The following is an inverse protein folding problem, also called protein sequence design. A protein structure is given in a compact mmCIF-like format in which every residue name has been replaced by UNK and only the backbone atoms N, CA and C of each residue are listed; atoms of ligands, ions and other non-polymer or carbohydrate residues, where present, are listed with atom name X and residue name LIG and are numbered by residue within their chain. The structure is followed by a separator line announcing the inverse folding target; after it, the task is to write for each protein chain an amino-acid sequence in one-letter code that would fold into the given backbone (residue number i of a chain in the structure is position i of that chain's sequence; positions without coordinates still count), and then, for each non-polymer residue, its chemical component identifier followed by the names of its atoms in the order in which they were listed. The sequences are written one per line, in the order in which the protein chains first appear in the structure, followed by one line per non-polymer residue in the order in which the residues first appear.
data_IF_212116823740
#
_entry.id   IF_212116823740
#
_cell.length_a   1.000
_cell.length_b   1.000
_cell.length_c   1.000
_cell.angle_alpha   90.00
_cell.angle_beta   90.00
_cell.angle_gamma   90.00
#
_symmetry.space_group_name_H-M   'P 1'
#
loop_
_entity.id
_entity.type
_entity.pdbx_description
1 polymer ?
#
# COMPACT_ATOMS: atom_id res chain seq x y z
N UNK A 1 -0.24 16.56 30.62
CA UNK A 1 -0.48 15.21 30.45
C UNK A 1 -0.20 14.22 29.06
N UNK A 2 -0.98 14.96 28.21
CA UNK A 2 -0.49 14.01 27.10
C UNK A 2 0.89 13.37 26.48
N UNK A 3 1.71 14.36 26.76
CA UNK A 3 3.01 14.82 26.65
C UNK A 3 3.66 13.43 27.58
N UNK A 4 3.68 13.72 28.86
CA UNK A 4 4.39 12.57 29.90
C UNK A 4 4.00 11.11 29.39
N UNK A 5 2.50 11.02 29.07
CA UNK A 5 1.96 9.37 28.76
C UNK A 5 2.66 9.02 27.09
N UNK A 6 3.09 9.92 26.42
CA UNK A 6 3.80 9.89 24.85
C UNK A 6 5.44 9.80 25.37
N UNK A 7 5.96 9.85 26.03
CA UNK A 7 7.33 9.71 26.76
C UNK A 7 7.58 8.61 27.40
N UNK A 8 6.66 8.46 28.36
CA UNK A 8 6.64 6.76 28.93
C UNK A 8 6.68 5.69 27.81
N UNK A 9 5.73 5.71 26.97
CA UNK A 9 5.29 4.84 25.87
C UNK A 9 6.36 4.47 24.65
N UNK A 10 7.31 5.31 24.59
CA UNK A 10 8.25 6.00 23.77
C UNK A 10 9.26 4.85 24.50
N UNK A 11 9.73 5.28 25.90
CA UNK A 11 10.54 4.62 26.57
C UNK A 11 10.15 2.72 26.85
N UNK A 12 8.80 2.11 27.08
CA UNK A 12 8.63 1.15 27.02
C UNK A 12 8.67 0.59 25.18
N UNK A 13 8.49 1.48 24.29
CA UNK A 13 9.01 0.69 23.22
C UNK A 13 10.63 0.63 22.97
N UNK A 14 10.99 1.58 23.41
CA UNK A 14 12.64 1.81 22.98
C UNK A 14 13.06 0.20 24.01
N UNK A 15 12.39 0.05 24.73
CA UNK A 15 12.73 -1.08 25.75
C UNK A 15 12.24 -2.48 24.93
N UNK A 16 11.33 -3.06 24.65
CA UNK A 16 10.98 -3.64 23.21
C UNK A 16 11.60 -4.30 22.33
N UNK A 17 11.33 -5.44 21.96
CA UNK A 17 11.59 -6.32 20.83
C UNK A 17 11.50 -5.55 19.58
N UNK A 18 12.28 -4.77 18.84
CA UNK A 18 12.04 -3.64 17.68
C UNK A 18 12.76 -4.42 16.66
N UNK A 19 12.81 -4.36 15.14
CA UNK A 19 14.03 -4.35 14.47
C UNK A 19 15.16 -4.01 15.00
N UNK A 20 16.57 -5.49 14.87
CA UNK A 20 17.35 -4.81 14.49
C UNK A 20 18.75 -3.95 13.93
N UNK A 21 18.97 -3.46 14.21
CA UNK A 21 19.55 -2.21 13.27
C UNK A 21 19.22 -1.54 12.97
N UNK A 22 17.65 -0.59 13.20
CA UNK A 22 16.67 -0.33 12.57
C UNK A 22 17.00 0.79 11.26
N UNK A 23 17.93 1.56 11.57
CA UNK A 23 18.48 3.03 10.45
C UNK A 23 18.78 1.76 9.01
N UNK A 24 19.70 0.77 9.15
CA UNK A 24 20.02 -0.05 8.08
C UNK A 24 18.76 -0.87 7.59
N UNK A 25 17.50 -0.64 8.62
CA UNK A 25 16.61 -1.95 7.91
C UNK A 25 16.08 -1.39 6.65
N UNK A 26 15.84 -2.04 5.85
CA UNK A 26 14.67 -2.29 4.77
C UNK A 26 13.58 -1.57 4.72
N UNK A 27 12.84 -2.10 6.20
CA UNK A 27 11.11 -1.33 6.82
C UNK A 27 11.60 -0.10 6.75
N UNK A 28 12.67 0.68 7.04
CA UNK A 28 12.73 2.37 7.51
C UNK A 28 12.40 3.01 5.83
N UNK A 29 12.58 2.57 4.51
CA UNK A 29 12.17 3.14 3.53
C UNK A 29 10.47 3.46 3.45
N UNK A 30 10.17 4.50 2.92
CA UNK A 30 9.23 5.19 2.24
C UNK A 30 8.40 6.04 3.00
N UNK A 31 6.98 6.63 2.78
CA UNK A 31 6.62 7.89 3.26
C UNK A 31 6.31 7.89 4.57
N UNK A 32 6.73 8.87 6.01
CA UNK A 32 6.59 8.77 6.78
C UNK A 32 5.72 9.79 7.46
N UNK A 33 4.61 9.56 8.49
CA UNK A 33 4.01 10.77 9.11
C UNK A 33 4.58 11.30 10.64
N UNK A 34 4.56 12.32 10.79
CA UNK A 34 5.22 12.96 12.20
C UNK A 34 3.65 12.70 12.66
N UNK A 35 4.09 11.78 14.13
CA UNK A 35 2.18 11.93 14.93
C UNK A 35 2.68 12.91 16.13
N UNK A 36 4.71 12.85 16.63
CA UNK A 36 4.46 13.58 17.40
C UNK A 36 6.00 14.05 18.08
N UNK A 37 6.31 15.17 18.52
CA UNK A 37 7.62 15.11 18.91
C UNK A 37 7.81 16.31 20.19
N UNK A 38 8.87 16.32 20.77
CA UNK A 38 9.43 16.93 22.29
C UNK A 38 9.84 17.74 22.22
N UNK A 39 9.61 18.86 20.91
CA UNK A 39 9.77 20.11 20.92
C UNK A 39 8.76 20.56 19.73
N UNK A 40 8.01 21.19 20.80
CA UNK A 40 6.73 22.21 20.11
C UNK A 40 7.00 23.53 19.46
N UNK A 41 7.51 23.96 18.12
CA UNK A 41 7.75 25.55 17.66
C UNK A 41 8.89 26.15 18.06
N UNK A 42 10.13 24.95 17.84
CA UNK A 42 11.32 24.89 16.56
C UNK A 42 11.62 24.44 15.57
N UNK A 43 11.22 25.26 14.34
CA UNK A 43 11.41 24.43 13.38
C UNK A 43 12.54 24.01 13.11
N UNK A 44 12.55 22.47 12.87
CA UNK A 44 12.97 22.02 12.03
C UNK A 44 13.12 22.05 10.54
N UNK A 45 14.15 22.55 9.46
CA UNK A 45 14.07 22.70 8.07
C UNK A 45 12.95 21.99 7.59
N UNK A 46 12.61 21.04 7.69
CA UNK A 46 11.40 19.65 7.37
C UNK A 46 10.17 20.40 7.87
N UNK A 47 9.95 20.57 9.60
CA UNK A 47 9.16 21.20 9.86
C UNK A 47 8.38 22.89 8.98
N UNK A 48 9.19 23.85 8.81
CA UNK A 48 9.26 25.03 8.64
C UNK A 48 8.94 25.04 7.15
N UNK A 49 9.85 24.28 6.01
CA UNK A 49 8.26 24.22 5.08
C UNK A 49 7.24 23.92 4.73
N UNK A 50 6.16 23.37 5.83
CA UNK A 50 5.33 22.49 6.08
C UNK A 50 4.14 23.32 6.60
N UNK A 51 4.77 24.24 7.62
CA UNK A 51 4.12 25.02 8.39
C UNK A 51 3.54 26.26 7.46
N UNK A 52 4.59 26.93 6.95
CA UNK A 52 4.16 27.83 5.86
C UNK A 52 3.02 27.78 5.57
N UNK A 53 2.59 26.50 4.80
CA UNK A 53 1.77 26.41 4.19
C UNK A 53 -0.07 26.18 4.71
N UNK A 54 -0.34 25.47 5.64
CA UNK A 54 -1.34 24.97 6.02
C UNK A 54 -1.87 24.38 7.53
N UNK A 55 -1.03 24.29 8.73
CA UNK A 55 -1.29 23.43 9.68
C UNK A 55 -1.18 22.08 9.72
N UNK A 56 -1.16 21.76 8.67
CA UNK A 56 -1.40 20.25 8.32
C UNK A 56 -0.05 19.47 8.59
N UNK A 57 -0.05 17.81 9.10
CA UNK A 57 0.51 17.07 9.15
C UNK A 57 1.73 16.80 8.23
N UNK A 58 2.94 16.43 8.83
CA UNK A 58 4.48 16.60 7.80
C UNK A 58 4.62 15.33 7.02
N UNK A 59 4.71 14.86 6.36
CA UNK A 59 5.22 13.58 5.27
C UNK A 59 6.84 14.37 5.36
N UNK A 60 7.75 12.57 5.62
CA UNK A 60 8.59 12.73 5.00
C UNK A 60 8.81 11.26 4.31
N UNK A 61 10.03 11.58 3.17
CA UNK A 61 10.46 10.08 2.25
C UNK A 61 11.59 9.96 2.55
N UNK A 62 11.81 8.51 2.74
CA UNK A 62 12.91 8.08 3.23
C UNK A 62 13.54 7.37 1.98
N UNK A 63 15.03 7.10 1.45
CA UNK A 63 15.20 6.19 0.61
C UNK A 63 16.44 5.74 0.99
N UNK A 64 17.71 4.56 0.49
CA UNK A 64 18.42 4.02 1.71
C UNK A 64 19.60 4.59 1.43
N UNK A 65 19.59 5.87 0.24
CA UNK A 65 20.93 6.73 0.64
C UNK A 65 20.48 8.04 0.33
N UNK A 66 19.28 8.52 0.51
CA UNK A 66 19.21 9.84 0.06
C UNK A 66 17.51 10.52 0.27
N UNK A 67 18.00 11.89 0.58
CA UNK A 67 16.62 12.72 0.61
C UNK A 67 16.39 13.19 -0.46
N UNK A 68 14.85 13.05 -1.17
CA UNK A 68 14.01 13.59 -1.75
C UNK A 68 13.26 14.42 -1.46
N UNK A 69 13.45 15.66 -2.37
CA UNK A 69 12.35 16.64 -1.96
C UNK A 69 11.91 16.95 -3.17
N UNK A 70 10.47 17.19 -3.45
CA UNK A 70 10.29 17.69 -4.81
C UNK A 70 10.41 18.78 -5.76
N UNK A 71 11.01 19.63 -4.94
CA UNK A 71 11.62 20.75 -5.65
C UNK A 71 12.68 20.84 -6.22
N UNK A 72 13.66 19.91 -5.63
CA UNK A 72 15.17 19.05 -6.56
C UNK A 72 14.56 17.95 -7.63
N UNK A 73 15.80 18.20 -8.46
CA UNK A 73 15.60 16.86 -9.55
C UNK A 73 16.87 16.15 -9.14
N UNK A 74 17.60 15.99 -8.23
CA UNK A 74 18.23 15.03 -7.76
C UNK A 74 18.19 14.55 -6.33
N UNK A 75 18.80 13.77 -6.23
CA UNK A 75 18.80 12.73 -4.35
C UNK A 75 19.64 13.00 -3.91
N UNK A 76 19.72 13.72 -2.38
CA UNK A 76 20.43 13.93 -1.50
C UNK A 76 21.24 12.95 -0.91
N UNK A 77 22.21 12.36 -1.13
CA UNK A 77 22.98 11.02 -0.37
C UNK A 77 23.18 11.25 1.60
N UNK A 78 22.98 10.22 2.48
CA UNK A 78 22.94 10.10 3.59
C UNK A 78 24.82 9.92 4.36
N UNK A 79 25.48 10.19 4.91
CA UNK A 79 25.14 11.31 5.73
C UNK A 79 25.10 12.61 4.94
N UNK A 80 24.03 13.67 4.45
CA UNK A 80 24.07 14.75 3.80
C UNK A 80 26.05 14.93 3.57
N UNK A 81 26.58 15.70 2.35
CA UNK A 81 27.87 16.23 2.39
C UNK A 81 27.58 17.82 2.33
N UNK A 82 27.62 18.61 3.56
CA UNK A 82 27.20 19.30 3.45
C UNK A 82 28.34 21.10 3.27
N UNK A 83 29.17 20.32 2.42
CA UNK A 83 30.21 21.20 2.08
C UNK A 83 29.35 22.29 0.98
N UNK A 84 28.53 21.86 0.22
CA UNK A 84 28.13 22.91 -0.67
C UNK A 84 27.28 23.63 -0.65
N UNK A 85 26.44 23.72 0.40
CA UNK A 85 25.51 24.44 0.68
C UNK A 85 25.52 25.21 2.00
N UNK A 86 26.25 26.33 2.10
CA UNK A 86 26.58 27.67 2.95
C UNK A 86 25.91 27.63 4.50
N UNK A 87 26.36 27.41 5.16
CA UNK A 87 25.84 26.97 6.69
C UNK A 87 24.67 27.36 7.34
N UNK A 88 23.32 27.02 7.53
CA UNK A 88 22.64 27.43 8.65
C UNK A 88 21.77 26.15 8.90
N UNK A 89 21.44 24.79 8.53
CA UNK A 89 20.69 24.00 8.52
C UNK A 89 20.86 22.65 8.74
N UNK A 90 22.25 22.35 9.75
CA UNK A 90 22.48 21.38 10.43
C UNK A 90 22.04 20.66 11.37
N UNK A 91 21.78 18.93 10.83
CA UNK A 91 20.71 18.22 12.26
C UNK A 91 21.38 17.00 11.63
N UNK A 92 21.03 16.04 12.32
CA UNK A 92 20.74 14.33 12.15
C UNK A 92 19.28 13.75 12.84
N UNK A 93 19.36 12.79 12.11
CA UNK A 93 17.85 12.11 13.02
C UNK A 93 18.72 10.49 13.05
N UNK A 94 18.52 9.82 13.80
CA UNK A 94 19.61 8.19 14.53
C UNK A 94 17.65 7.58 14.82
N UNK A 95 17.15 6.26 14.44
CA UNK A 95 16.38 5.86 14.76
C UNK A 95 16.66 4.84 15.78
N UNK A 96 15.93 4.71 16.89
CA UNK A 96 16.59 4.22 17.78
C UNK A 96 15.36 2.79 18.63
N UNK A 97 14.17 3.09 17.41
CA UNK A 97 12.96 1.44 17.38
C UNK A 97 12.32 1.77 15.83
N UNK A 98 12.38 0.74 15.87
CA UNK A 98 11.35 0.25 14.39
C UNK A 98 10.64 -0.65 14.86
N UNK A 99 9.01 -0.11 14.77
CA UNK A 99 8.60 -1.93 14.91
C UNK A 99 8.58 -3.30 14.18
N UNK A 100 8.27 -3.99 14.54
CA UNK A 100 8.62 -5.46 13.78
C UNK A 100 8.17 -5.27 12.33
N UNK A 101 6.60 -4.86 12.18
CA UNK A 101 6.31 -4.48 11.31
C UNK A 101 6.47 -3.22 10.27
N UNK A 102 7.20 -2.44 11.24
CA UNK A 102 8.29 -1.80 9.86
C UNK A 102 6.73 -0.30 9.83
N UNK A 103 6.25 -0.50 10.37
CA UNK A 103 4.75 0.72 11.08
C UNK A 103 4.79 1.85 11.81
N UNK A 104 5.57 1.69 12.50
CA UNK A 104 6.01 2.62 13.91
C UNK A 104 7.09 2.99 14.07
N UNK A 105 8.01 4.12 13.69
CA UNK A 105 9.69 4.19 14.28
C UNK A 105 9.51 5.55 15.38
N UNK A 106 10.48 5.29 16.23
CA UNK A 106 10.91 6.45 17.61
C UNK A 106 12.11 7.03 16.54
N UNK A 107 12.60 8.31 16.43
CA UNK A 107 13.75 9.05 16.24
C UNK A 107 13.83 10.02 17.34
N UNK A 108 15.66 10.25 17.38
CA UNK A 108 16.07 11.37 17.85
C UNK A 108 16.95 11.55 17.19
N UNK A 109 16.46 13.11 16.90
CA UNK A 109 17.25 14.48 16.10
C UNK A 109 18.02 15.75 17.13
N UNK A 110 18.92 16.47 16.26
CA UNK A 110 18.96 17.82 16.81
C UNK A 110 19.33 18.64 15.58
N UNK A 111 19.04 19.67 16.30
CA UNK A 111 19.55 21.03 15.14
C UNK A 111 21.21 21.63 15.65
N UNK A 112 22.09 21.49 14.81
CA UNK A 112 22.80 22.48 15.09
C UNK A 112 23.13 23.56 14.15
N UNK A 113 22.83 24.89 15.31
CA UNK A 113 22.80 26.43 14.43
C UNK A 113 24.27 25.96 14.93
N UNK A 114 24.64 27.30 13.93
CA UNK A 114 25.59 28.17 14.23
C UNK A 114 25.20 29.59 14.85
N UNK A 115 26.10 29.59 16.33
CA UNK A 115 25.86 31.12 17.13
C UNK A 115 25.89 32.09 15.88
N UNK A 116 24.71 32.85 15.95
CA UNK A 116 24.67 33.73 15.50
C UNK A 116 25.63 35.21 16.46
N UNK A 117 26.86 35.57 16.13
CA UNK A 117 27.74 36.21 16.60
C UNK A 117 26.98 37.20 17.87
N UNK A 118 27.28 36.93 19.18
CA UNK A 118 27.75 37.54 20.20
C UNK A 118 28.75 36.69 21.37
N UNK A 119 29.86 37.89 21.95
CA UNK A 119 30.98 37.52 22.53
C UNK A 119 31.07 36.27 23.42
N UNK A 120 32.02 35.88 23.21
CA UNK A 120 32.91 34.90 24.46
C UNK A 120 31.88 34.73 25.60
N UNK A 121 31.26 33.93 25.68
CA UNK A 121 31.39 32.41 26.89
C UNK A 121 30.36 31.51 26.47
N UNK A 122 31.28 30.33 26.90
CA UNK A 122 30.82 28.81 27.32
C UNK A 122 29.24 28.68 27.14
N UNK A 123 28.85 28.03 26.54
CA UNK A 123 27.99 26.59 26.85
C UNK A 123 27.56 26.42 25.41
N UNK A 124 28.08 25.17 24.76
CA UNK A 124 27.27 24.46 23.70
C UNK A 124 26.22 23.52 24.05
N UNK A 125 25.35 24.40 24.48
CA UNK A 125 24.29 23.35 24.64
C UNK A 125 24.19 23.10 23.10
N UNK A 126 24.04 21.43 23.91
CA UNK A 126 23.75 20.00 23.09
C UNK A 126 22.26 20.08 23.55
N UNK A 127 21.66 20.23 22.41
CA UNK A 127 20.13 19.91 22.45
C UNK A 127 20.10 19.09 23.00
N UNK A 128 19.28 18.14 23.83
CA UNK A 128 19.08 16.89 24.08
C UNK A 128 17.78 16.46 22.91
N UNK A 129 17.99 15.55 22.19
CA UNK A 129 17.87 14.54 20.61
C UNK A 129 16.37 15.05 21.25
N UNK A 130 15.56 15.45 20.19
CA UNK A 130 13.98 15.83 19.58
C UNK A 130 14.07 14.40 19.58
N UNK A 131 12.75 13.89 20.37
CA UNK A 131 12.05 12.85 20.07
C UNK A 131 11.24 13.00 18.47
N UNK A 132 10.94 12.08 17.98
CA UNK A 132 10.15 11.98 16.39
C UNK A 132 9.64 10.44 16.53
N UNK A 133 8.04 10.84 17.12
CA UNK A 133 7.12 9.56 16.71
C UNK A 133 6.57 9.61 15.46
N UNK A 134 6.71 8.31 14.65
CA UNK A 134 6.98 8.95 13.32
C UNK A 134 5.59 7.59 12.85
N UNK A 135 4.50 7.04 11.92
CA UNK A 135 4.12 6.43 11.87
C UNK A 135 4.32 6.41 10.14
N UNK A 136 4.43 4.97 9.71
CA UNK A 136 4.56 4.83 8.11
C UNK A 136 3.03 5.31 7.14
N UNK A 137 3.15 6.01 6.55
CA UNK A 137 1.91 5.84 6.09
C UNK A 137 1.38 5.02 5.17
N UNK A 138 0.34 3.97 5.78
CA UNK A 138 -0.06 2.82 5.05
C UNK A 138 -1.33 3.37 3.95
N UNK A 139 -0.64 3.31 2.77
CA UNK A 139 -0.86 3.03 1.57
C UNK A 139 -2.14 2.69 1.48
N UNK A 140 -3.21 3.02 0.70
CA UNK A 140 -5.09 2.86 1.04
C UNK A 140 -4.76 0.99 0.79
N UNK A 141 -4.16 0.83 -0.06
CA UNK A 141 -4.13 -0.74 -0.97
C UNK A 141 -2.89 -1.46 0.68
N UNK A 142 -2.01 -0.81 1.12
CA UNK A 142 -1.51 -1.78 2.04
C UNK A 142 -2.84 -2.34 2.74
N UNK A 143 -3.52 -1.21 3.66
CA UNK A 143 -4.83 -1.87 4.89
C UNK A 143 -5.69 -2.67 3.89
N UNK A 144 -6.52 -2.30 2.59
CA UNK A 144 -6.85 -3.31 2.46
C UNK A 144 -6.39 -4.57 2.38
N UNK A 145 -5.01 -4.74 1.72
CA UNK A 145 -4.46 -6.17 2.01
C UNK A 145 -4.19 -6.99 2.80
N UNK A 146 -4.00 -6.15 3.90
CA UNK A 146 -4.47 -6.23 5.74
C UNK A 146 -5.58 -6.76 5.55
N UNK A 147 -6.37 -6.34 6.13
CA UNK A 147 -7.04 -6.45 6.30
C UNK A 147 -7.93 -7.80 5.51
N UNK A 148 -7.94 -8.08 4.39
CA UNK A 148 -7.70 -9.55 3.55
C UNK A 148 -7.10 -10.39 3.82
N UNK A 149 -5.62 -10.39 4.13
CA UNK A 149 -4.90 -10.72 4.95
C UNK A 149 -5.44 -11.80 6.42
N UNK A 150 -6.50 -10.68 6.65
CA UNK A 150 -6.71 -11.21 8.40
C UNK A 150 -8.23 -11.74 8.41
N UNK A 151 -8.85 -11.15 7.44
CA UNK A 151 -10.00 -11.69 7.08
C UNK A 151 -10.99 -10.94 8.17
N UNK A 152 -10.23 -9.53 8.96
CA UNK A 152 -11.05 -8.03 9.09
C UNK A 152 -11.80 -7.33 9.02
N UNK A 153 -12.58 -7.30 9.07
CA UNK A 153 -13.41 -6.01 8.29
C UNK A 153 -13.37 -5.23 7.23
N UNK A 154 -12.97 -6.53 6.16
CA UNK A 154 -12.74 -6.28 4.74
C UNK A 154 -13.32 -5.68 3.72
N UNK A 155 -14.76 -5.70 3.94
CA UNK A 155 -15.90 -4.87 3.30
C UNK A 155 -15.86 -3.84 3.73
N UNK A 156 -15.28 -3.02 4.92
CA UNK A 156 -15.20 -1.73 5.48
C UNK A 156 -13.83 -0.68 4.81
N UNK A 157 -12.92 -2.06 4.72
CA UNK A 157 -12.15 -1.59 3.85
C UNK A 157 -11.66 -1.77 2.51
N UNK A 158 -12.54 -2.36 1.58
CA UNK A 158 -12.83 -1.79 0.40
C UNK A 158 -13.89 -0.74 0.34
N UNK A 159 -14.70 -0.33 1.09
CA UNK A 159 -15.47 0.67 1.31
C UNK A 159 -14.40 1.99 1.12
N UNK A 160 -13.82 2.08 1.86
CA UNK A 160 -12.63 3.07 2.55
C UNK A 160 -11.61 3.58 1.38
N UNK A 161 -10.96 2.16 0.84
CA UNK A 161 -10.13 1.85 -0.27
C UNK A 161 -10.54 2.83 -1.29
N UNK A 162 -12.28 2.25 -2.03
CA UNK A 162 -12.47 2.74 -2.75
C UNK A 162 -13.20 4.50 -2.74
N UNK A 163 -13.37 5.09 -1.63
CA UNK A 163 -13.76 5.98 -1.26
C UNK A 163 -12.25 6.79 -1.46
N UNK A 164 -11.48 6.58 -1.04
CA UNK A 164 -9.78 7.43 -0.80
C UNK A 164 -9.50 7.85 -2.50
N UNK A 165 -9.61 6.66 -3.41
CA UNK A 165 -8.76 6.65 -4.43
C UNK A 165 -9.84 6.75 -5.73
N UNK A 166 -11.34 7.77 -5.02
CA UNK A 166 -12.17 7.84 -5.88
C UNK A 166 -11.64 9.19 -6.44
N UNK A 167 -11.03 9.28 -7.65
CA UNK A 167 -10.58 10.68 -8.06
C UNK A 167 -11.59 11.04 -8.84
N UNK A 168 -12.57 12.71 -8.32
CA UNK A 168 -13.48 13.64 -9.18
C UNK A 168 -13.23 13.91 -10.38
N UNK A 169 -12.53 13.33 -11.49
CA UNK A 169 -12.55 13.41 -12.82
C UNK A 169 -13.42 11.75 -12.75
N UNK A 170 -14.83 12.03 -13.50
CA UNK A 170 -15.35 10.94 -13.83
C UNK A 170 -14.81 10.13 -14.68
N UNK A 171 -14.08 9.28 -14.82
CA UNK A 171 -13.11 7.92 -15.78
C UNK A 171 -13.80 6.99 -15.55
N UNK A 172 -14.28 6.55 -16.58
CA UNK A 172 -15.23 5.35 -17.05
C UNK A 172 -14.15 4.24 -16.64
N UNK A 173 -14.60 3.44 -16.06
CA UNK A 173 -13.46 2.32 -15.31
C UNK A 173 -13.54 1.15 -16.25
N UNK A 174 -12.31 1.11 -17.30
CA UNK A 174 -12.13 0.01 -17.94
C UNK A 174 -11.94 -1.35 -17.06
N UNK A 175 -12.57 -2.50 -17.44
CA UNK A 175 -12.26 -4.02 -17.69
C UNK A 175 -10.56 -3.98 -18.27
N UNK A 176 -9.47 -4.19 -17.19
CA UNK A 176 -8.57 -3.70 -17.97
C UNK A 176 -7.79 -5.68 -18.09
N UNK A 177 -6.72 -5.56 -19.18
CA UNK A 177 -6.24 -6.92 -19.63
C UNK A 177 -5.38 -7.79 -18.92
N UNK A 178 -5.14 -8.89 -18.74
CA UNK A 178 -4.14 -9.59 -18.14
C UNK A 178 -4.90 -10.18 -17.11
N UNK A 179 -3.79 -11.18 -16.09
CA UNK A 179 -4.20 -11.99 -15.54
C UNK A 179 -4.38 -11.37 -14.23
N UNK A 180 -5.38 -12.14 -13.67
CA UNK A 180 -6.23 -11.54 -12.35
C UNK A 180 -6.02 -12.43 -11.27
N UNK A 181 -5.15 -12.77 -9.99
CA UNK A 181 -5.55 -13.68 -9.21
C UNK A 181 -6.87 -13.35 -8.13
N UNK A 182 -7.97 -14.17 -7.80
CA UNK A 182 -8.63 -13.81 -6.99
C UNK A 182 -8.06 -13.73 -5.39
N UNK A 183 -8.24 -12.74 -4.27
CA UNK A 183 -7.41 -13.08 -3.43
C UNK A 183 -8.67 -12.74 -2.15
N UNK A 184 -10.02 -12.30 -2.60
CA UNK A 184 -10.85 -12.18 -1.45
C UNK A 184 -12.51 -12.45 -2.38
N UNK A 185 -13.22 -12.16 -1.78
CA UNK A 185 -15.47 -12.51 -1.95
C UNK A 185 -15.73 -12.39 -0.47
N UNK A 186 -16.82 -11.15 -1.15
CA UNK A 186 -18.01 -11.63 0.30
C UNK A 186 -18.72 -12.67 0.08
N UNK A 187 -18.66 -13.75 -0.45
CA UNK A 187 -19.15 -14.95 -0.02
C UNK A 187 -18.14 -15.81 0.10
N UNK A 188 -18.69 -16.36 0.98
CA UNK A 188 -17.87 -18.04 1.21
C UNK A 188 -18.27 -19.41 0.33
N UNK A 189 -17.59 -19.65 0.02
CA UNK A 189 -17.37 -20.95 -1.12
C UNK A 189 -18.05 -21.98 -0.73
N UNK A 190 -19.56 -22.33 -1.18
CA UNK A 190 -20.48 -23.63 -1.28
C UNK A 190 -19.57 -25.03 -1.04
N UNK A 191 -20.06 -25.85 -1.04
CA UNK A 191 -19.81 -27.68 -0.88
C UNK A 191 -19.66 -27.57 -2.60
N UNK A 192 -20.15 -27.18 -3.48
CA UNK A 192 -20.04 -27.10 -4.90
C UNK A 192 -19.23 -26.16 -5.13
N UNK A 193 -17.73 -26.79 -5.51
CA UNK A 193 -16.22 -25.92 -6.20
C UNK A 193 -16.28 -25.87 -6.96
N UNK A 194 -17.17 -26.53 -8.60
CA UNK A 194 -17.50 -26.53 -9.64
C UNK A 194 -18.20 -25.15 -9.72
N UNK A 195 -19.59 -25.05 -9.30
CA UNK A 195 -20.28 -23.71 -9.56
C UNK A 195 -19.42 -22.73 -9.25
N UNK A 196 -18.90 -22.74 -7.87
CA UNK A 196 -18.08 -21.74 -7.82
C UNK A 196 -16.95 -21.49 -8.61
N UNK A 197 -16.33 -22.44 -9.34
CA UNK A 197 -15.09 -21.78 -10.17
C UNK A 197 -16.05 -21.66 -11.41
N UNK A 198 -16.93 -21.80 -11.96
CA UNK A 198 -17.65 -21.85 -13.02
C UNK A 198 -18.39 -19.77 -12.96
N UNK A 199 -18.97 -19.74 -11.65
CA UNK A 199 -19.76 -18.37 -11.09
C UNK A 199 -17.81 -17.70 -10.83
N UNK A 200 -16.88 -17.30 -11.19
CA UNK A 200 -15.79 -16.39 -10.96
C UNK A 200 -15.60 -16.75 -8.90
N UNK A 201 -15.82 -17.55 -8.56
CA UNK A 201 -15.73 -17.15 -6.97
C UNK A 201 -14.51 -18.18 -6.82
N UNK A 202 -13.25 -18.13 -7.21
CA UNK A 202 -12.28 -18.96 -6.85
C UNK A 202 -10.81 -19.15 -8.06
N UNK A 203 -9.99 -18.88 -8.15
CA UNK A 203 -8.59 -19.12 -9.01
C UNK A 203 -8.48 -17.32 -9.47
N UNK A 204 -8.33 -17.80 -10.90
CA UNK A 204 -7.51 -16.92 -11.79
C UNK A 204 -8.72 -16.27 -12.83
N UNK A 205 -8.85 -14.86 -13.08
CA UNK A 205 -9.55 -14.65 -14.28
C UNK A 205 -8.75 -14.09 -15.00
N UNK A 206 -8.85 -14.23 -16.64
CA UNK A 206 -7.66 -13.82 -17.34
C UNK A 206 -8.79 -13.10 -18.30
N UNK A 207 -8.67 -12.23 -18.89
CA UNK A 207 -8.73 -10.57 -19.27
C UNK A 207 -7.91 -10.94 -21.09
N UNK A 208 -9.25 -11.04 -21.68
CA UNK A 208 -8.59 -11.21 -23.22
C UNK A 208 -8.45 -10.36 -24.26
N UNK A 209 -7.88 -9.58 -24.52
CA UNK A 209 -8.02 -8.80 -25.84
C UNK A 209 -8.96 -8.78 -26.69
N UNK A 210 -9.36 -9.86 -27.01
CA UNK A 210 -10.65 -10.66 -28.12
C UNK A 210 -12.24 -10.22 -27.40
N UNK A 211 -12.37 -9.45 -26.49
CA UNK A 211 -13.77 -9.62 -25.31
C UNK A 211 -14.15 -11.34 -24.84
N UNK A 212 -12.65 -12.10 -24.72
CA UNK A 212 -12.89 -13.57 -24.19
C UNK A 212 -12.60 -12.78 -22.48
N UNK A 213 -13.07 -13.45 -21.78
CA UNK A 213 -13.10 -13.70 -20.28
C UNK A 213 -12.56 -15.39 -20.05
N UNK A 214 -11.67 -15.79 -19.42
CA UNK A 214 -11.52 -16.68 -18.61
C UNK A 214 -11.27 -17.42 -17.48
N UNK A 215 -12.25 -17.84 -16.70
CA UNK A 215 -11.90 -18.38 -15.06
C UNK A 215 -11.15 -19.76 -15.68
N UNK A 216 -9.69 -19.76 -14.61
CA UNK A 216 -9.01 -21.46 -14.23
C UNK A 216 -8.76 -21.13 -12.84
N UNK A 217 -8.54 -22.16 -12.64
CA UNK A 217 -8.99 -22.95 -11.28
C UNK A 217 -8.05 -23.75 -10.89
N UNK A 218 -6.89 -23.88 -10.07
CA UNK A 218 -6.60 -25.24 -9.50
C UNK A 218 -6.69 -25.74 -8.84
N UNK A 219 -7.01 -27.53 -8.85
CA UNK A 219 -7.15 -28.34 -8.15
C UNK A 219 -6.31 -29.24 -7.65
N UNK A 220 -6.22 -30.06 -6.49
CA UNK A 220 -5.76 -30.85 -5.92
C UNK A 220 -5.17 -31.92 -6.94
N UNK A 221 -3.92 -32.71 -7.07
CA UNK A 221 -3.19 -33.63 -7.79
C UNK A 221 -3.40 -32.88 -9.52
N UNK A 222 -3.09 -31.44 -9.85
CA UNK A 222 -2.52 -31.40 -10.62
C UNK A 222 -3.59 -30.99 -11.50
N UNK A 223 -4.95 -31.60 -11.66
CA UNK A 223 -6.41 -31.15 -12.08
C UNK A 223 -6.31 -29.82 -12.21
N UNK A 224 -6.81 -29.13 -13.11
CA UNK A 224 -7.33 -27.56 -13.07
C UNK A 224 -8.96 -28.01 -13.74
N UNK A 225 -9.81 -26.31 -13.33
CA UNK A 225 -11.17 -26.30 -14.22
C UNK A 225 -10.88 -25.48 -14.86
N UNK A 226 -11.06 -25.04 -15.96
CA UNK A 226 -11.82 -23.78 -16.93
C UNK A 226 -12.80 -23.75 -17.19
N UNK A 227 -13.37 -22.22 -17.24
CA UNK A 227 -14.51 -21.99 -17.87
C UNK A 227 -14.29 -20.59 -18.94
N UNK A 228 -14.16 -21.01 -20.07
CA UNK A 228 -14.22 -19.76 -21.12
C UNK A 228 -15.44 -18.71 -21.26
N UNK A 229 -15.52 -17.75 -21.82
CA UNK A 229 -16.79 -16.96 -22.27
C UNK A 229 -16.45 -15.60 -23.05
N UNK A 230 -17.25 -14.81 -23.49
CA UNK A 230 -17.53 -13.87 -23.58
C UNK A 230 -17.66 -12.37 -22.72
N UNK A 231 -17.54 -11.58 -23.07
CA UNK A 231 -17.99 -10.25 -22.38
C UNK A 231 -18.31 -8.84 -23.60
N UNK A 232 -18.88 -8.26 -22.95
CA UNK A 232 -19.36 -7.01 -23.79
C UNK A 232 -19.60 -5.86 -23.05
N UNK A 233 -19.48 -5.02 -23.21
CA UNK A 233 -19.33 -3.32 -22.41
C UNK A 233 -20.96 -2.99 -22.37
N UNK A 234 -21.21 -2.96 -21.91
CA UNK A 234 -23.49 -2.83 -21.34
C UNK A 234 -23.49 -1.92 -20.58
N UNK A 235 -22.79 -0.64 -20.32
CA UNK A 235 -23.13 0.34 -19.82
C UNK A 235 -21.31 1.53 -19.19
N UNK A 236 -21.25 2.20 -18.55
CA UNK A 236 -19.96 3.05 -18.16
C UNK A 236 -19.14 2.43 -17.70
N UNK A 237 -19.54 1.49 -16.51
CA UNK A 237 -18.03 0.32 -16.01
C UNK A 237 -19.22 -0.78 -16.03
N UNK A 238 -19.75 -1.36 -16.58
CA UNK A 238 -20.65 -2.40 -16.57
C UNK A 238 -20.50 -3.29 -17.69
N UNK A 239 -20.62 -4.89 -17.84
CA UNK A 239 -19.86 -5.59 -18.56
C UNK A 239 -20.90 -6.95 -18.41
N UNK A 240 -21.83 -7.33 -19.56
CA UNK A 240 -22.76 -8.43 -19.39
C UNK A 240 -21.10 -9.57 -20.41
N UNK A 241 -21.57 -10.48 -18.82
CA UNK A 241 -20.58 -11.59 -18.83
C UNK A 241 -21.48 -12.70 -19.75
N UNK A 242 -21.13 -13.68 -20.34
CA UNK A 242 -21.48 -15.11 -20.68
C UNK A 242 -20.44 -16.39 -20.47
N UNK A 243 -20.28 -17.20 -20.03
CA UNK A 243 -19.40 -17.94 -19.65
C UNK A 243 -20.42 -19.45 -20.11
N UNK A 244 -19.79 -20.36 -21.29
CA UNK A 244 -20.67 -21.30 -21.78
C UNK A 244 -19.33 -22.61 -22.15
N UNK A 245 -18.03 -22.37 -21.91
CA UNK A 245 -17.38 -23.29 -22.78
C UNK A 245 -16.37 -23.75 -20.97
N UNK A 246 -16.69 -24.72 -20.73
CA UNK A 246 -16.06 -25.36 -19.14
C UNK A 246 -15.47 -26.05 -19.77
N UNK A 247 -14.44 -26.90 -18.58
CA UNK A 247 -13.81 -28.32 -18.74
C UNK A 247 -12.69 -28.06 -17.88
N UNK A 248 -12.82 -29.58 -17.45
CA UNK A 248 -11.79 -30.35 -16.56
C UNK A 248 -10.47 -30.48 -17.39
N UNK A 249 -9.61 -30.15 -16.85
CA UNK A 249 -7.47 -30.53 -17.53
C UNK A 249 -7.33 -31.08 -16.52
N UNK A 250 -6.93 -32.60 -17.06
CA UNK A 250 -6.06 -33.25 -16.67
C UNK A 250 -5.07 -33.53 -17.51
N UNK A 251 -3.24 -33.41 -17.13
CA UNK A 251 -2.46 -32.86 -17.66
C UNK A 251 -2.74 -32.51 -19.20
N UNK A 252 -2.96 -33.36 -20.52
CA UNK A 252 -3.19 -32.66 -22.28
C UNK A 252 -4.57 -32.81 -22.34
N UNK A 253 -4.72 -33.67 -21.70
CA UNK A 253 -6.71 -34.06 -22.11
C UNK A 253 -7.39 -32.75 -21.50
N UNK A 254 -8.52 -32.52 -22.28
CA UNK A 254 -9.33 -31.81 -21.53
C UNK A 254 -10.92 -32.29 -21.71
N UNK A 255 -11.75 -32.19 -21.02
CA UNK A 255 -13.45 -33.11 -20.25
C UNK A 255 -14.24 -32.07 -20.79
N UNK A 256 -15.00 -31.45 -21.89
CA UNK A 256 -16.25 -30.64 -21.32
C UNK A 256 -16.92 -30.80 -20.20
N UNK A 257 -17.29 -30.07 -20.36
CA UNK A 257 -18.79 -29.78 -18.47
C UNK A 257 -19.28 -28.50 -19.35
N UNK A 258 -20.41 -29.48 -19.50
CA UNK A 258 -21.63 -28.68 -19.71
C UNK A 258 -22.65 -27.85 -18.34
N UNK A 259 -22.20 -26.61 -18.81
CA UNK A 259 -22.32 -25.31 -17.64
C UNK A 259 -22.17 -24.02 -18.38
N UNK A 260 -23.47 -23.43 -18.22
CA UNK A 260 -23.87 -21.88 -18.51
C UNK A 260 -23.68 -21.22 -17.67
N UNK A 261 -22.72 -19.64 -17.31
CA UNK A 261 -23.21 -18.55 -16.29
C UNK A 261 -23.39 -16.91 -17.15
N UNK A 262 -24.46 -16.73 -16.36
CA UNK A 262 -24.51 -15.09 -17.28
C UNK A 262 -24.99 -14.36 -16.56
N UNK A 263 -23.75 -13.02 -16.13
CA UNK A 263 -24.27 -11.88 -14.96
C UNK A 263 -23.58 -10.66 -15.71
N UNK A 264 -23.93 -9.61 -14.66
CA UNK A 264 -23.46 -8.31 -15.39
C UNK A 264 -22.32 -8.45 -13.86
N UNK A 265 -21.11 -7.84 -14.93
CA UNK A 265 -19.87 -7.40 -13.79
C UNK A 265 -20.09 -5.78 -13.93
N UNK A 266 -19.85 -5.63 -12.66
CA UNK A 266 -19.36 -4.07 -12.59
C UNK A 266 -18.15 -3.57 -11.94
N UNK A 267 -17.31 -2.83 -12.74
CA UNK A 267 -16.27 -2.26 -11.79
C UNK A 267 -16.15 -1.61 -11.49
N UNK A 268 -15.88 -1.39 -9.97
CA UNK A 268 -15.78 -0.40 -8.85
C UNK A 268 -14.48 0.25 -8.37
N UNK A 269 -13.30 -0.33 -9.16
CA UNK A 269 -12.15 -0.10 -9.15
C UNK A 269 -10.95 -0.61 -10.31
N UNK A 270 -9.96 0.12 -10.15
CA UNK A 270 -9.25 -0.91 -11.60
C UNK A 270 -7.96 0.31 -11.49
N UNK A 271 -6.91 -0.78 -11.40
CA UNK A 271 -5.90 0.06 -11.95
C UNK A 271 -4.55 -1.20 -12.28
N UNK A 272 -3.30 -0.70 -12.09
CA UNK A 272 -2.57 -2.08 -13.04
C UNK A 272 -2.59 -3.46 -11.94
N UNK A 273 -2.80 -2.92 -11.29
CA UNK A 273 -2.04 -3.96 -9.73
C UNK A 273 -3.68 -4.68 -8.76
N UNK A 274 -4.70 -3.66 -8.96
CA UNK A 274 -5.76 -4.33 -8.17
C UNK A 274 -6.60 -3.78 -8.80
N UNK A 275 -8.03 -4.96 -8.48
CA UNK A 275 -9.36 -4.83 -9.22
C UNK A 275 -10.18 -5.17 -8.24
N UNK A 276 -11.35 -4.13 -8.17
CA UNK A 276 -12.22 -4.20 -7.11
C UNK A 276 -13.54 -4.51 -8.09
N UNK A 277 -14.50 -5.70 -7.92
CA UNK A 277 -15.74 -5.95 -8.88
C UNK A 277 -16.66 -6.18 -8.66
N UNK A 278 -17.78 -5.95 -9.25
CA UNK A 278 -18.92 -7.21 -8.11
C UNK A 278 -19.70 -7.70 -9.16
N UNK A 279 -19.78 -8.86 -9.33
CA UNK A 279 -20.12 -9.73 -10.33
C UNK A 279 -21.53 -10.98 -9.68
N UNK A 280 -21.31 -12.14 -10.63
CA UNK A 280 -22.27 -12.77 -10.05
C UNK A 280 -23.12 -12.67 -8.56
N UNK A 281 -24.55 -12.89 -8.47
CA UNK A 281 -25.26 -12.36 -7.87
C UNK A 281 -24.86 -11.45 -6.48
N UNK A 282 -24.39 -10.34 -6.86
CA UNK A 282 -23.75 -9.10 -6.59
C UNK A 282 -22.70 -8.95 -6.07
N UNK A 283 -21.91 -10.35 -5.86
CA UNK A 283 -20.78 -10.97 -4.72
C UNK A 283 -19.77 -9.68 -5.59
N UNK A 284 -19.00 -9.19 -4.08
CA UNK A 284 -17.90 -7.94 -4.51
C UNK A 284 -16.70 -9.00 -4.21
N UNK A 285 -15.75 -8.84 -5.30
CA UNK A 285 -14.47 -9.32 -5.74
C UNK A 285 -13.45 -8.54 -5.39
N UNK A 286 -12.10 -8.97 -4.66
CA UNK A 286 -10.56 -8.15 -5.17
C UNK A 286 -9.92 -9.28 -5.79
N UNK A 287 -9.16 -9.28 -6.41
CA UNK A 287 -8.57 -9.62 -7.30
C UNK A 287 -6.99 -8.58 -7.58
N UNK A 288 -5.79 -9.55 -7.85
CA UNK A 288 -4.49 -8.69 -7.70
C UNK A 288 -4.10 -9.17 -9.36
N UNK A 289 -3.29 -8.13 -10.11
CA UNK A 289 -2.61 -8.62 -11.27
C UNK A 289 -1.77 -9.60 -10.46
N UNK A 290 -1.32 -10.80 -11.43
CA UNK A 290 -0.54 -11.37 -11.48
C UNK A 290 0.47 -10.97 -12.58
N UNK A 291 0.63 -10.50 -13.93
CA UNK A 291 1.75 -9.98 -14.42
C UNK A 291 2.34 -9.34 -13.76
N UNK A 292 3.95 -10.14 -13.37
CA UNK A 292 5.07 -8.95 -12.69
C UNK A 292 5.68 -9.88 -12.57
N UNK A 293 5.75 -11.52 -12.85
CA UNK A 293 7.06 -12.25 -13.56
C UNK A 293 8.00 -12.01 -14.47
N UNK A 294 8.76 -11.30 -15.02
CA UNK A 294 9.76 -10.89 -16.13
C UNK A 294 9.27 -10.77 -17.30
N UNK A 295 8.87 -9.91 -17.73
CA UNK A 295 9.14 -9.47 -19.33
C UNK A 295 10.70 -8.70 -19.31
N UNK A 296 11.27 -9.98 -19.89
CA UNK A 296 12.68 -9.84 -20.25
C UNK A 296 12.84 -8.38 -20.72
#
# INVERSE_FOLDING_TARGET
MVMQEVERAVKVLEGSEGVSEPTSSSLIEGRWQLMFTTRPGSASPIQALATIKDGKRILFQFDRAAFSFKFLPFKVPYPVPFRLLGDEAKGWLDTTYLSPSGNLRISRGNKVGEPKRLRATSYTAIVLGTTFVLQRETEPRQKLLSSISTGTRVEEAIEEFISLNKNVANSELELLKGEWQMIWSSQVETDSWIENAGNGLMGMQIVKPNGQLKFLVGILFGIRFSMTGKYEKSGSNTYDVIMDDGAILVGIYGIPVEMESKFTMEILYTDDKIRISRGYNKILFVHVRVDGSNKK
#
